data_IF_202093975553
#
_entry.id   IF_202093975553
#
_cell.length_a   1.000
_cell.length_b   1.000
_cell.length_c   1.000
_cell.angle_alpha   90.00
_cell.angle_beta   90.00
_cell.angle_gamma   90.00
#
_symmetry.space_group_name_H-M   'P 1'
#
loop_
_entity.id
_entity.type
_entity.pdbx_description
1 polymer ?
#
# COMPACT_ATOMS: atom_id res chain seq x y z
N UNK A 1 -13.89 5.34 21.04
CA UNK A 1 -13.80 5.70 22.41
C UNK A 1 -12.09 6.50 21.74
N UNK A 2 -12.28 8.17 21.65
CA UNK A 2 -11.38 8.83 21.28
C UNK A 2 -10.03 8.91 22.34
N UNK A 3 -8.70 8.52 22.51
CA UNK A 3 -7.89 8.74 23.18
C UNK A 3 -7.43 9.90 23.14
N UNK A 4 -7.18 10.49 24.10
CA UNK A 4 -6.67 12.14 24.33
C UNK A 4 -5.31 12.15 22.78
N UNK A 5 -5.56 12.70 21.70
CA UNK A 5 -4.81 13.07 20.58
C UNK A 5 -3.80 13.99 21.56
N UNK A 6 -2.47 13.58 21.88
CA UNK A 6 -1.69 14.89 21.89
C UNK A 6 -0.81 15.16 21.03
N UNK A 7 -1.57 16.34 20.24
CA UNK A 7 -0.94 17.23 19.24
C UNK A 7 0.63 17.52 19.63
N UNK A 8 0.96 17.52 20.48
CA UNK A 8 2.66 17.77 21.55
C UNK A 8 3.49 16.28 20.68
N UNK A 9 2.74 15.22 20.39
CA UNK A 9 3.68 14.44 19.68
C UNK A 9 3.46 14.11 17.90
N UNK A 10 3.30 15.33 17.63
CA UNK A 10 2.72 14.98 16.15
C UNK A 10 4.13 15.36 15.38
N UNK A 11 4.63 14.60 14.44
CA UNK A 11 5.63 15.07 14.17
C UNK A 11 5.67 16.14 12.72
N UNK A 12 5.17 17.34 12.87
CA UNK A 12 5.14 18.39 12.47
C UNK A 12 6.59 18.32 11.40
N UNK A 13 7.89 18.36 10.94
CA UNK A 13 8.83 18.12 10.44
C UNK A 13 8.55 17.24 9.40
N UNK A 14 8.20 15.89 9.58
CA UNK A 14 7.89 14.68 8.51
C UNK A 14 6.60 15.52 7.54
N UNK A 15 5.90 16.28 8.10
CA UNK A 15 4.72 16.90 7.21
C UNK A 15 5.01 17.39 6.37
N UNK A 16 5.49 18.37 7.23
CA UNK A 16 6.44 19.53 6.31
C UNK A 16 7.38 19.66 5.07
N UNK A 17 7.96 18.61 5.48
CA UNK A 17 9.39 17.47 4.49
C UNK A 17 8.21 16.72 3.24
N UNK A 18 7.42 16.00 3.60
CA UNK A 18 6.51 15.92 2.07
C UNK A 18 5.47 17.00 1.68
N UNK A 19 5.15 18.05 2.26
CA UNK A 19 4.50 18.90 1.92
C UNK A 19 6.11 19.27 0.48
N UNK A 20 6.74 19.85 1.13
CA UNK A 20 8.18 20.68 0.12
C UNK A 20 8.35 19.40 -0.55
N UNK A 21 8.32 18.20 -0.57
CA UNK A 21 8.88 17.45 -1.65
C UNK A 21 7.76 17.41 -2.98
N UNK A 22 6.74 16.85 -2.32
CA UNK A 22 5.38 16.89 -3.33
C UNK A 22 5.63 18.46 -3.90
N UNK A 23 5.30 19.60 -3.42
CA UNK A 23 5.23 20.46 -3.67
C UNK A 23 6.59 20.85 -5.04
N UNK A 24 7.47 20.68 -4.83
CA UNK A 24 8.77 20.50 -5.82
C UNK A 24 8.54 19.91 -6.91
N UNK A 25 7.56 18.37 -7.14
CA UNK A 25 7.63 17.35 -7.74
C UNK A 25 6.36 17.97 -8.22
N UNK A 26 5.49 18.89 -7.83
CA UNK A 26 4.31 19.48 -8.71
C UNK A 26 5.18 21.19 -9.62
N UNK A 27 5.97 21.47 -9.67
CA UNK A 27 6.43 22.52 -10.15
C UNK A 27 7.14 21.74 -11.17
N UNK A 28 7.62 20.55 -10.91
CA UNK A 28 8.97 20.19 -11.75
C UNK A 28 7.79 19.40 -12.80
N UNK A 29 7.00 18.57 -12.89
CA UNK A 29 6.30 17.85 -13.40
C UNK A 29 5.32 18.85 -14.57
N UNK A 30 5.14 20.10 -13.43
CA UNK A 30 3.96 20.96 -14.34
C UNK A 30 5.06 21.54 -15.68
N UNK A 31 6.19 21.79 -15.45
CA UNK A 31 7.56 22.60 -15.92
C UNK A 31 7.75 21.53 -17.37
N UNK A 32 7.30 20.42 -17.03
CA UNK A 32 7.24 18.87 -18.47
C UNK A 32 6.06 19.32 -19.15
N UNK A 33 5.15 18.80 -18.50
CA UNK A 33 3.73 18.14 -19.22
C UNK A 33 2.85 18.99 -18.48
N UNK A 34 1.93 20.07 -18.62
CA UNK A 34 0.87 20.79 -18.05
C UNK A 34 -0.37 20.14 -17.70
N UNK A 35 -0.74 19.16 -18.19
CA UNK A 35 -1.45 18.11 -18.40
C UNK A 35 -1.69 17.11 -16.94
N UNK A 36 -0.34 17.21 -16.91
CA UNK A 36 -0.35 16.12 -15.93
C UNK A 36 -0.57 17.23 -13.93
N UNK A 37 0.07 18.16 -14.23
CA UNK A 37 0.22 19.39 -12.96
C UNK A 37 -1.26 19.17 -12.18
N UNK A 38 -2.05 18.82 -13.15
CA UNK A 38 -3.58 19.42 -12.08
C UNK A 38 -4.13 17.60 -11.70
N UNK A 39 -3.49 16.36 -12.34
CA UNK A 39 -3.61 15.62 -11.72
C UNK A 39 -2.45 15.05 -10.39
N UNK A 40 -1.56 15.78 -10.45
CA UNK A 40 -0.46 16.22 -9.46
C UNK A 40 -0.89 16.86 -7.99
N UNK A 41 -2.04 17.87 -8.89
CA UNK A 41 -2.13 18.74 -7.44
C UNK A 41 -3.74 18.00 -6.83
N UNK A 42 -4.31 17.09 -7.79
CA UNK A 42 -5.42 16.10 -6.91
C UNK A 42 -4.91 15.25 -6.03
N UNK A 43 -3.81 14.85 -6.26
CA UNK A 43 -2.78 13.66 -6.15
C UNK A 43 -2.48 14.52 -4.36
N UNK A 44 -1.96 15.62 -4.29
CA UNK A 44 -1.39 16.53 -3.04
C UNK A 44 -2.91 16.54 -1.95
N UNK A 45 -3.96 16.84 -2.53
CA UNK A 45 -5.36 17.01 -1.78
C UNK A 45 -6.09 15.74 -1.53
N UNK A 46 -6.28 14.76 -2.33
CA UNK A 46 -6.51 13.43 -1.88
C UNK A 46 -5.81 12.93 -1.01
N UNK A 47 -4.45 12.84 -0.86
CA UNK A 47 -3.27 12.16 -0.23
C UNK A 47 -3.26 13.07 1.31
N UNK A 48 -3.48 14.46 0.97
CA UNK A 48 -3.50 14.97 2.35
C UNK A 48 -4.87 14.76 3.21
N UNK A 49 -5.75 14.66 2.41
CA UNK A 49 -7.58 13.85 3.43
C UNK A 49 -7.13 12.76 3.73
N UNK A 50 -6.34 11.98 2.93
CA UNK A 50 -6.17 10.30 3.57
C UNK A 50 -5.19 10.43 4.63
N UNK A 51 -3.66 11.75 4.60
CA UNK A 51 -3.05 11.47 6.15
C UNK A 51 -4.09 11.81 7.41
N UNK A 52 -4.80 13.02 6.85
CA UNK A 52 -4.97 13.42 8.32
C UNK A 52 -6.35 12.24 8.39
N UNK A 53 -7.22 12.00 7.62
CA UNK A 53 -7.91 10.81 7.75
C UNK A 53 -7.36 9.79 8.86
N UNK A 54 -6.24 9.07 8.37
CA UNK A 54 -5.49 8.17 9.09
C UNK A 54 -4.74 8.82 10.28
N UNK A 55 -4.04 9.73 10.35
CA UNK A 55 -3.71 10.33 11.68
C UNK A 55 -4.70 10.43 12.89
N UNK A 56 -5.92 10.78 12.18
CA UNK A 56 -6.80 10.69 13.05
C UNK A 56 -7.24 8.96 13.62
N UNK A 57 -7.23 8.15 13.08
CA UNK A 57 -7.94 6.96 13.22
C UNK A 57 -6.95 5.86 14.20
N UNK A 58 -7.35 5.42 15.18
CA UNK A 58 -6.54 4.55 15.82
C UNK A 58 -6.17 3.07 15.07
N UNK A 59 -4.57 3.29 14.93
CA UNK A 59 -4.27 2.54 13.92
C UNK A 59 -4.84 0.38 14.76
N UNK A 60 -5.25 0.63 16.00
CA UNK A 60 -5.67 -0.61 16.60
C UNK A 60 -6.97 -1.29 15.59
N UNK A 61 -7.78 0.00 15.11
CA UNK A 61 -8.76 -0.64 14.28
C UNK A 61 -8.40 -1.64 12.96
N UNK A 62 -7.08 -0.90 12.18
CA UNK A 62 -6.64 -1.05 11.29
C UNK A 62 -6.24 -2.82 11.13
N UNK A 63 -4.97 -2.79 12.64
CA UNK A 63 -5.41 -4.31 13.17
C UNK A 63 -5.80 -5.28 13.20
N UNK A 64 -7.16 -4.62 13.51
CA UNK A 64 -8.22 -5.70 14.10
C UNK A 64 -8.98 -5.92 12.23
N UNK A 65 -8.77 -5.21 11.49
CA UNK A 65 -9.37 -5.58 10.25
C UNK A 65 -8.46 -6.08 8.97
N UNK A 66 -7.37 -6.45 9.88
CA UNK A 66 -6.01 -7.23 8.66
C UNK A 66 -6.66 -8.51 7.44
N UNK A 67 -7.87 -9.16 8.27
CA UNK A 67 -7.99 -10.06 7.45
C UNK A 67 -9.12 -9.46 6.02
N UNK A 68 -10.36 -8.56 5.93
CA UNK A 68 -10.65 -7.69 5.40
C UNK A 68 -10.16 -7.02 4.64
N UNK A 69 -8.87 -6.28 5.00
CA UNK A 69 -8.00 -5.17 4.37
C UNK A 69 -6.82 -6.72 3.53
N UNK A 70 -6.65 -7.57 3.49
CA UNK A 70 -5.94 -8.70 2.70
C UNK A 70 -7.00 -9.34 1.81
N UNK A 71 -8.06 -9.32 2.23
CA UNK A 71 -9.19 -9.87 0.67
C UNK A 71 -10.04 -8.83 -0.04
N UNK A 72 -9.66 -7.70 0.23
CA UNK A 72 -10.27 -6.47 -0.44
C UNK A 72 -8.81 -5.93 -1.15
N UNK A 73 -7.37 -6.43 -1.28
CA UNK A 73 -6.28 -6.26 -1.83
C UNK A 73 -6.56 -7.30 -2.89
N UNK A 74 -6.89 -7.99 -2.42
CA UNK A 74 -6.77 -9.62 -3.65
C UNK A 74 -8.14 -9.26 -4.47
N UNK A 75 -9.08 -8.66 -4.02
CA UNK A 75 -10.17 -8.41 -4.74
C UNK A 75 -9.83 -7.59 -6.04
N UNK A 76 -8.81 -6.43 -5.41
CA UNK A 76 -8.89 -4.75 -6.58
C UNK A 76 -7.53 -5.98 -7.37
N UNK A 77 -6.61 -6.64 -6.79
CA UNK A 77 -5.66 -7.20 -7.86
C UNK A 77 -6.44 -8.22 -8.76
N UNK A 78 -7.27 -8.62 -8.58
CA UNK A 78 -7.72 -9.99 -9.59
C UNK A 78 -9.09 -8.55 -10.33
N UNK A 79 -9.83 -7.88 -9.99
CA UNK A 79 -10.74 -6.73 -10.54
C UNK A 79 -9.74 -6.33 -11.99
N UNK A 80 -8.81 -5.85 -11.31
CA UNK A 80 -7.56 -5.24 -12.56
C UNK A 80 -7.13 -5.96 -13.83
N UNK A 81 -7.09 -7.68 -13.42
CA UNK A 81 -6.82 -8.47 -14.39
C UNK A 81 -8.02 -8.59 -15.23
N UNK A 82 -9.15 -8.21 -15.05
CA UNK A 82 -10.60 -8.55 -15.48
C UNK A 82 -10.35 -7.18 -16.75
N UNK A 83 -11.71 -6.99 -17.62
CA UNK A 83 -11.81 -5.94 -18.53
C UNK A 83 -12.59 -5.04 -17.92
N UNK A 84 -12.27 -4.66 -16.39
CA UNK A 84 -12.68 -3.31 -15.68
C UNK A 84 -10.73 -2.35 -15.91
N UNK A 85 -9.62 -3.51 -15.76
CA UNK A 85 -8.75 -3.06 -16.03
C UNK A 85 -7.76 -2.60 -17.14
N UNK A 86 -7.25 -0.85 -17.06
CA UNK A 86 -6.89 -0.16 -18.46
C UNK A 86 -5.43 -0.68 -18.90
N UNK A 87 -5.44 -0.92 -19.83
CA UNK A 87 -3.74 -1.33 -20.88
C UNK A 87 -3.56 -0.30 -20.49
N UNK A 88 -1.95 -0.34 -20.53
CA UNK A 88 -1.09 1.18 -20.90
C UNK A 88 0.42 0.31 -21.19
N UNK A 89 0.58 0.57 -22.42
CA UNK A 89 2.08 0.02 -22.84
C UNK A 89 1.91 -1.04 -22.87
N UNK A 90 1.54 -2.16 -22.98
CA UNK A 90 1.03 -3.71 -22.85
C UNK A 90 1.00 -4.14 -21.65
N UNK A 91 0.49 -3.61 -20.57
CA UNK A 91 0.27 -4.19 -19.48
C UNK A 91 -1.20 -3.68 -18.28
N UNK A 92 -1.59 -4.57 -18.25
CA UNK A 92 -3.31 -4.25 -17.44
C UNK A 92 -3.16 -3.89 -16.38
N UNK A 93 -2.52 -2.89 -15.33
CA UNK A 93 -2.31 -2.83 -14.40
C UNK A 93 -3.09 -1.53 -13.37
N UNK A 94 -4.09 -0.99 -14.45
CA UNK A 94 -4.35 0.33 -13.65
C UNK A 94 -6.14 0.10 -13.79
N UNK A 95 -7.00 0.61 -12.55
CA UNK A 95 -8.49 1.20 -12.83
C UNK A 95 -8.20 2.32 -13.34
N UNK A 96 -9.31 2.78 -14.28
CA UNK A 96 -9.63 3.74 -14.26
C UNK A 96 -10.96 4.20 -13.75
N UNK A 97 -10.95 5.46 -12.61
CA UNK A 97 -11.89 6.01 -11.86
C UNK A 97 -12.45 6.85 -12.39
N UNK A 98 -12.19 7.34 -13.82
CA UNK A 98 -12.70 8.47 -14.72
C UNK A 98 -11.51 9.95 -14.06
N UNK A 99 -11.78 9.97 -12.75
CA UNK A 99 -10.99 11.12 -12.17
C UNK A 99 -9.58 11.10 -11.43
N UNK A 100 -9.21 9.95 -11.25
CA UNK A 100 -8.06 9.45 -11.11
C UNK A 100 -7.59 7.50 -12.05
N UNK A 101 -6.82 7.69 -11.94
CA UNK A 101 -6.17 6.49 -12.26
C UNK A 101 -5.52 5.84 -10.66
N UNK A 102 -5.62 4.09 -10.64
CA UNK A 102 -5.78 3.67 -9.53
C UNK A 102 -5.03 2.01 -9.94
N UNK A 103 -3.91 2.52 -9.29
CA UNK A 103 -2.84 1.19 -9.43
C UNK A 103 -3.05 0.51 -8.26
N UNK A 104 -3.94 -1.06 -8.52
CA UNK A 104 -4.00 -1.99 -7.14
C UNK A 104 -2.71 -2.50 -6.38
N UNK A 105 -1.64 -2.94 -7.21
CA UNK A 105 -0.30 -3.18 -6.49
C UNK A 105 0.44 -2.44 -6.08
N UNK A 106 0.13 -1.02 -6.10
CA UNK A 106 0.82 0.25 -5.16
C UNK A 106 -0.04 0.29 -3.87
N UNK A 107 -1.13 -0.14 -3.82
CA UNK A 107 -2.09 0.07 -2.30
C UNK A 107 -1.36 -1.26 -1.78
N UNK A 108 -1.31 -2.70 -2.47
CA UNK A 108 -0.49 -3.63 -2.52
C UNK A 108 -0.06 -3.59 -1.34
N UNK A 109 1.14 -2.65 -1.91
CA UNK A 109 2.59 -3.09 -1.42
C UNK A 109 2.49 -2.00 0.42
N UNK A 110 1.32 -1.48 0.68
CA UNK A 110 1.35 -0.83 2.12
C UNK A 110 0.34 -1.99 2.94
N UNK A 111 -1.34 -2.59 2.08
CA UNK A 111 -1.46 -3.18 2.55
C UNK A 111 -1.71 -4.10 3.21
N UNK A 112 -0.33 -5.52 2.34
CA UNK A 112 0.25 -6.59 2.80
C UNK A 112 0.85 -6.45 3.64
N UNK A 113 1.92 -5.40 4.12
CA UNK A 113 3.03 -5.23 4.86
C UNK A 113 2.64 -4.94 6.26
N UNK A 114 0.81 -3.91 6.29
CA UNK A 114 -0.09 -4.03 7.66
C UNK A 114 -0.46 -5.52 7.53
N UNK A 115 -0.68 -6.14 6.97
CA UNK A 115 -1.14 -7.73 6.90
C UNK A 115 -0.26 -8.45 7.41
N UNK A 116 1.08 -8.47 7.03
CA UNK A 116 1.86 -9.37 7.46
C UNK A 116 2.39 -9.06 8.60
N UNK A 117 2.75 -7.70 9.00
CA UNK A 117 2.77 -7.37 9.79
C UNK A 117 2.04 -7.65 11.34
N UNK A 118 0.89 -7.36 11.17
CA UNK A 118 -0.16 -8.42 12.25
C UNK A 118 0.18 -9.59 12.23
N UNK A 119 0.00 -10.36 11.23
CA UNK A 119 -0.18 -11.81 11.03
C UNK A 119 0.91 -12.69 11.75
N UNK A 120 2.23 -11.79 11.33
CA UNK A 120 3.48 -12.45 12.27
C UNK A 120 3.44 -11.90 13.40
N UNK A 121 3.16 -11.07 13.73
CA UNK A 121 3.34 -10.59 15.18
C UNK A 121 2.30 -12.06 15.57
N UNK A 122 1.30 -11.75 15.60
CA UNK A 122 0.26 -12.50 16.40
C UNK A 122 0.63 -13.90 16.33
N UNK A 123 1.76 -14.43 15.63
CA UNK A 123 2.16 -16.17 15.61
C UNK A 123 3.71 -15.76 15.72
N UNK A 124 4.29 -14.90 16.85
CA UNK A 124 5.33 -14.37 17.16
C UNK A 124 6.12 -15.84 17.90
N UNK A 125 4.85 -16.63 18.65
CA UNK A 125 5.24 -17.26 19.41
C UNK A 125 5.70 -19.08 18.58
N UNK A 126 5.30 -19.06 17.77
CA UNK A 126 5.20 -20.35 16.71
C UNK A 126 5.79 -19.80 15.54
N UNK A 127 6.52 -19.34 15.42
CA UNK A 127 7.03 -18.57 14.01
C UNK A 127 8.05 -19.59 12.99
N UNK A 128 8.46 -20.89 14.11
CA UNK A 128 9.34 -22.01 13.86
C UNK A 128 8.18 -23.11 13.57
N UNK A 129 7.42 -22.99 13.55
CA UNK A 129 6.38 -24.29 13.55
C UNK A 129 6.21 -23.86 11.78
N UNK A 130 6.56 -25.25 10.89
CA UNK A 130 6.41 -25.40 10.02
C UNK A 130 5.22 -24.96 9.05
N UNK A 131 3.83 -25.21 9.78
CA UNK A 131 2.83 -25.10 9.39
C UNK A 131 2.56 -23.00 9.10
N UNK A 132 2.94 -22.42 10.43
CA UNK A 132 2.88 -20.90 10.30
C UNK A 132 3.92 -20.81 9.14
N UNK A 133 5.28 -21.48 8.37
CA UNK A 133 5.84 -20.70 7.47
C UNK A 133 5.02 -21.21 6.37
N UNK A 134 4.80 -22.05 5.82
CA UNK A 134 3.87 -22.41 4.74
C UNK A 134 2.52 -21.84 4.68
N UNK A 135 1.82 -21.60 5.55
CA UNK A 135 0.33 -20.48 5.89
C UNK A 135 1.23 -19.10 5.18
N UNK A 136 2.43 -18.13 5.94
CA UNK A 136 2.52 -17.62 5.47
C UNK A 136 3.47 -17.42 3.85
N UNK A 137 4.13 -18.47 3.26
CA UNK A 137 4.49 -18.40 2.07
C UNK A 137 3.31 -18.61 1.09
N UNK A 138 2.26 -19.36 1.57
CA UNK A 138 0.80 -19.34 0.74
C UNK A 138 0.40 -18.09 0.75
N UNK A 139 0.24 -17.29 1.96
CA UNK A 139 -0.67 -15.98 1.54
C UNK A 139 0.00 -15.04 1.09
N UNK A 140 1.17 -14.94 1.52
CA UNK A 140 2.01 -13.78 0.37
C UNK A 140 2.15 -14.67 -1.37
N UNK A 141 2.25 -15.78 -1.64
CA UNK A 141 2.26 -16.37 -2.60
C UNK A 141 1.28 -15.99 -4.07
N UNK A 142 -0.14 -15.97 -3.26
CA UNK A 142 -1.24 -14.92 -3.94
C UNK A 142 -1.21 -13.99 -4.24
N UNK A 143 -1.23 -12.51 -3.75
CA UNK A 143 -0.92 -11.66 -4.31
C UNK A 143 0.30 -11.48 -5.29
N UNK A 144 1.28 -12.10 -4.76
CA UNK A 144 2.95 -11.98 -5.63
C UNK A 144 2.17 -12.41 -7.14
N UNK A 145 1.67 -13.44 -7.40
CA UNK A 145 1.50 -14.30 -8.34
C UNK A 145 0.32 -13.47 -9.19
N UNK A 146 -0.80 -12.85 -8.56
CA UNK A 146 -1.59 -11.75 -9.17
C UNK A 146 -0.94 -10.46 -9.70
N UNK A 147 0.20 -9.85 -9.17
CA UNK A 147 1.00 -8.77 -9.49
C UNK A 147 1.66 -9.43 -11.05
N UNK A 148 2.75 -10.59 -10.69
CA UNK A 148 2.65 -11.08 -11.52
C UNK A 148 2.20 -11.42 -12.87
N UNK A 149 1.01 -11.75 -12.76
CA UNK A 149 0.29 -11.54 -13.99
C UNK A 149 -0.06 -10.01 -14.51
N UNK A 150 0.15 -9.28 -13.65
CA UNK A 150 -0.16 -7.77 -14.05
C UNK A 150 1.35 -7.52 -15.00
N UNK A 151 2.44 -8.15 -15.48
CA UNK A 151 3.73 -7.74 -15.84
C UNK A 151 4.21 -6.74 -14.85
N UNK A 152 3.99 -6.88 -13.22
CA UNK A 152 4.85 -5.93 -12.83
C UNK A 152 5.30 -6.36 -11.74
N UNK A 153 6.86 -6.62 -12.52
CA UNK A 153 7.96 -7.30 -11.65
C UNK A 153 8.46 -6.49 -11.02
N UNK A 154 8.65 -5.78 -10.82
CA UNK A 154 9.49 -4.18 -9.79
C UNK A 154 8.48 -4.43 -8.73
N UNK A 155 7.05 -3.85 -8.88
CA UNK A 155 6.46 -3.95 -7.29
C UNK A 155 6.81 -5.91 -6.85
N UNK A 156 6.34 -6.67 -7.55
CA UNK A 156 6.97 -8.21 -7.22
C UNK A 156 7.82 -8.41 -6.60
N UNK A 157 9.00 -7.55 -6.94
CA UNK A 157 10.36 -7.77 -6.47
C UNK A 157 10.10 -7.06 -4.87
N UNK A 158 9.86 -5.72 -4.63
CA UNK A 158 9.69 -4.71 -3.95
C UNK A 158 8.43 -5.98 -2.53
N UNK A 159 7.42 -6.31 -2.66
CA UNK A 159 6.93 -6.86 -1.93
C UNK A 159 7.81 -8.10 -1.43
N UNK A 160 8.53 -8.86 -2.31
CA UNK A 160 8.84 -10.19 -1.37
C UNK A 160 10.17 -9.87 -0.77
N UNK A 161 11.02 -8.86 -1.11
CA UNK A 161 12.21 -8.10 -0.62
C UNK A 161 11.67 -7.69 1.10
N UNK A 162 10.50 -6.68 1.23
CA UNK A 162 9.74 -6.52 1.85
C UNK A 162 8.99 -7.62 2.89
N UNK A 163 8.39 -8.46 2.29
CA UNK A 163 7.76 -9.81 3.19
C UNK A 163 8.82 -10.75 3.66
N UNK A 164 10.44 -10.70 3.31
CA UNK A 164 11.55 -11.51 3.71
C UNK A 164 12.23 -10.94 4.84
N UNK A 165 12.39 -9.41 4.86
CA UNK A 165 12.65 -8.73 6.19
C UNK A 165 12.08 -9.04 6.92
N UNK A 166 10.42 -8.59 7.05
CA UNK A 166 9.59 -9.13 7.98
C UNK A 166 9.82 -10.44 8.90
N UNK A 167 10.04 -11.43 8.06
CA UNK A 167 10.50 -13.11 8.13
C UNK A 167 11.85 -12.71 9.14
N UNK A 168 12.64 -12.48 8.30
CA UNK A 168 13.93 -12.07 9.56
C UNK A 168 13.88 -10.87 10.77
N UNK A 169 13.21 -10.19 10.34
CA UNK A 169 12.97 -9.13 11.98
C UNK A 169 12.27 -10.19 12.90
N UNK A 170 11.29 -11.56 12.49
CA UNK A 170 10.70 -12.09 13.41
C UNK A 170 11.43 -13.23 14.09
N UNK A 171 12.63 -13.25 13.25
CA UNK A 171 13.32 -14.45 14.23
C UNK A 171 13.37 -15.46 13.71
N UNK A 172 12.82 -15.52 12.63
CA UNK A 172 12.79 -17.09 11.50
C UNK A 172 14.48 -17.38 11.23
#
# INVERSE_FOLDING_TARGET
MFKQYQFRNYRLKLVILVYLLTTIGILVIGSAEKSFQSQQILGLVLGSAAMLVLSLTDYNILMHLYWPIYGGILLLLILVLTPLGKEVNGAQRWIDLKVITLQPSELAKIMLTLFFAKFLSDRQDRINDIFTVIVSAVLFGIPAFLILKEPDLSTTITIALVFCSMIFVTGF
#
